data_IF_500403068718
#
_entry.id   IF_500403068718
#
_cell.length_a   1.000
_cell.length_b   1.000
_cell.length_c   1.000
_cell.angle_alpha   90.00
_cell.angle_beta   90.00
_cell.angle_gamma   90.00
#
_symmetry.space_group_name_H-M   'P 1'
#
loop_
_entity.id
_entity.type
_entity.pdbx_description
1 polymer ?
#
# COMPACT_ATOMS: atom_id res chain seq x y z
N UNK A 1 24.10 -2.48 -1.68
CA UNK A 1 23.55 -1.80 -1.34
C UNK A 1 21.56 -1.36 -1.97
N UNK A 2 21.07 -2.50 -1.42
CA UNK A 2 19.64 -1.71 -2.19
C UNK A 2 18.97 -1.26 -1.80
N UNK A 3 18.28 -0.17 -2.55
CA UNK A 3 17.39 0.36 -2.14
C UNK A 3 16.06 0.22 -2.82
N UNK A 4 14.96 0.35 -2.26
CA UNK A 4 13.53 -0.22 -2.72
C UNK A 4 12.64 0.84 -2.59
N UNK A 5 11.51 1.29 -3.85
CA UNK A 5 10.25 1.61 -3.59
C UNK A 5 9.34 0.49 -2.96
N UNK A 6 8.68 0.97 -2.25
CA UNK A 6 7.52 -0.07 -1.94
C UNK A 6 6.57 0.32 -3.29
N UNK A 7 5.72 -0.87 -3.49
CA UNK A 7 4.87 -0.43 -4.79
C UNK A 7 3.96 -1.98 -4.76
N UNK A 8 2.73 -1.73 -5.01
CA UNK A 8 1.93 0.11 -4.96
C UNK A 8 1.77 0.58 -3.70
N UNK A 9 1.97 0.09 -2.88
CA UNK A 9 1.21 0.38 -1.84
C UNK A 9 2.66 1.38 -0.80
N UNK A 10 1.80 2.22 0.46
CA UNK A 10 2.78 3.03 1.09
C UNK A 10 2.74 2.16 2.72
N UNK A 11 2.10 1.52 2.46
CA UNK A 11 2.46 0.31 4.31
C UNK A 11 2.80 -0.98 4.26
N UNK A 12 3.62 -1.59 4.77
CA UNK A 12 3.88 -2.70 5.11
C UNK A 12 2.80 -4.34 5.27
N UNK A 13 1.87 -3.95 4.44
CA UNK A 13 0.47 -4.48 4.11
C UNK A 13 0.74 -4.95 2.37
N UNK A 14 0.33 -6.58 2.12
CA UNK A 14 0.20 -7.61 3.15
C UNK A 14 1.96 -7.36 3.91
N UNK A 15 1.49 -8.29 4.92
CA UNK A 15 3.19 -8.10 6.33
C UNK A 15 4.52 -9.25 5.42
N UNK A 16 3.75 -10.23 4.30
CA UNK A 16 5.15 -11.22 3.62
C UNK A 16 6.39 -9.58 3.04
N UNK A 17 5.70 -8.74 3.13
CA UNK A 17 6.55 -7.27 2.69
C UNK A 17 7.87 -6.87 3.28
N UNK A 18 7.65 -7.45 4.44
CA UNK A 18 8.81 -7.26 5.70
C UNK A 18 9.86 -8.41 5.44
N UNK A 19 9.68 -9.52 4.95
CA UNK A 19 10.17 -10.00 4.27
C UNK A 19 11.81 -10.11 3.77
N UNK A 20 11.27 -8.82 2.82
CA UNK A 20 12.48 -8.30 1.58
C UNK A 20 13.37 -7.94 2.71
N UNK A 21 13.16 -7.35 3.88
CA UNK A 21 13.84 -5.97 4.77
C UNK A 21 15.11 -6.52 4.63
N UNK A 22 15.64 -7.70 4.78
CA UNK A 22 16.71 -8.66 5.28
C UNK A 22 17.90 -8.03 3.94
N UNK A 23 17.39 -8.04 2.59
CA UNK A 23 17.48 -7.79 1.43
C UNK A 23 18.07 -6.40 0.92
N UNK A 24 17.02 -5.30 1.94
CA UNK A 24 17.37 -3.82 1.48
C UNK A 24 17.65 -2.88 2.53
N UNK A 25 18.59 -1.94 2.04
CA UNK A 25 19.27 -0.77 3.14
C UNK A 25 18.30 -0.04 3.64
N UNK A 26 17.35 0.62 2.76
CA UNK A 26 16.03 1.31 2.93
C UNK A 26 14.84 1.51 1.77
N UNK A 27 13.51 1.13 2.46
CA UNK A 27 12.36 0.92 1.81
C UNK A 27 11.92 2.70 1.34
N UNK A 28 11.91 3.08 0.39
CA UNK A 28 10.88 4.17 0.55
C UNK A 28 9.64 4.12 0.02
N UNK A 29 9.03 5.35 0.81
CA UNK A 29 7.65 5.01 0.40
C UNK A 29 6.97 6.93 0.51
N UNK A 30 5.81 6.90 -0.28
CA UNK A 30 5.24 7.70 -0.94
C UNK A 30 4.74 8.67 0.19
N UNK A 31 5.06 9.47 0.79
CA UNK A 31 4.17 10.31 1.96
C UNK A 31 3.27 10.86 1.96
N UNK A 32 1.80 10.70 2.39
CA UNK A 32 0.60 11.01 2.26
C UNK A 32 0.56 11.61 3.64
N UNK A 33 -0.80 12.33 3.79
CA UNK A 33 -1.39 13.27 4.93
C UNK A 33 -0.87 12.30 6.22
N UNK A 34 -1.12 11.48 6.54
CA UNK A 34 -1.00 9.94 8.16
C UNK A 34 -0.25 8.77 7.50
N UNK A 35 0.28 8.63 6.58
CA UNK A 35 1.60 7.59 6.09
C UNK A 35 2.71 7.56 7.03
N UNK A 36 3.40 8.95 7.93
CA UNK A 36 4.03 8.83 8.99
C UNK A 36 3.62 8.02 10.14
N UNK A 37 2.35 8.36 10.35
CA UNK A 37 1.59 8.30 11.56
C UNK A 37 1.24 6.85 11.71
N UNK A 38 0.83 6.29 10.53
CA UNK A 38 0.49 4.93 10.28
C UNK A 38 1.40 3.88 10.72
N UNK A 39 3.25 4.40 9.90
CA UNK A 39 4.09 3.68 10.29
C UNK A 39 4.64 3.82 11.65
N UNK A 40 4.49 4.66 12.11
CA UNK A 40 4.93 4.97 13.68
C UNK A 40 4.37 4.05 14.49
N UNK A 41 2.88 3.65 13.93
CA UNK A 41 1.83 2.76 14.96
C UNK A 41 2.32 1.74 14.60
N UNK A 42 2.56 1.60 13.31
CA UNK A 42 2.62 -0.35 12.95
C UNK A 42 3.99 -0.62 13.02
N UNK A 43 5.20 -0.46 12.77
CA UNK A 43 6.54 -0.29 12.76
C UNK A 43 7.25 0.59 13.44
N UNK A 44 6.73 0.65 14.82
CA UNK A 44 8.27 2.46 15.21
C UNK A 44 9.43 1.69 14.78
N UNK A 45 9.70 0.11 14.93
CA UNK A 45 11.19 -0.47 15.18
C UNK A 45 11.56 -0.08 13.54
N UNK A 46 10.83 0.20 12.47
CA UNK A 46 10.92 0.28 10.94
C UNK A 46 11.63 1.52 10.46
N UNK A 47 11.71 2.78 11.21
CA UNK A 47 11.53 3.97 10.80
C UNK A 47 13.19 4.33 10.65
N UNK A 48 14.33 3.79 10.96
CA UNK A 48 15.24 4.06 10.38
C UNK A 48 15.32 3.43 9.00
N UNK A 49 14.69 2.36 8.89
CA UNK A 49 14.66 1.98 7.33
C UNK A 49 13.96 2.62 6.23
N UNK A 50 13.02 3.65 6.49
CA UNK A 50 12.15 4.07 5.83
C UNK A 50 12.52 5.43 5.44
N UNK A 51 12.68 5.78 4.53
CA UNK A 51 12.65 6.77 3.26
C UNK A 51 11.39 7.17 2.69
N UNK A 52 11.16 8.37 2.77
CA UNK A 52 9.80 9.27 2.27
C UNK A 52 10.06 10.06 0.70
N UNK A 53 8.86 9.94 -0.14
CA UNK A 53 9.17 10.62 -0.96
C UNK A 53 8.14 11.63 -1.23
N UNK A 54 8.05 12.99 -0.71
CA UNK A 54 7.43 13.71 -0.72
C UNK A 54 7.07 14.03 -2.33
N UNK A 55 5.18 14.98 -2.25
CA UNK A 55 5.03 15.14 -3.34
C UNK A 55 5.76 16.82 -3.89
N UNK A 56 6.05 16.74 -4.90
CA UNK A 56 6.43 18.79 -5.61
C UNK A 56 5.48 19.56 -4.82
N UNK A 57 5.96 20.79 -4.32
CA UNK A 57 5.31 22.06 -4.35
C UNK A 57 4.68 22.55 -5.27
N UNK A 58 3.51 21.86 -5.93
CA UNK A 58 2.76 22.20 -7.02
C UNK A 58 1.83 23.56 -6.49
N UNK A 59 1.59 24.77 -6.58
CA UNK A 59 0.89 25.38 -6.18
C UNK A 59 -0.65 25.38 -6.76
N UNK A 60 -1.04 24.56 -7.95
CA UNK A 60 -2.30 24.56 -8.63
C UNK A 60 -2.58 23.29 -8.30
N UNK A 61 -2.42 22.23 -7.10
CA UNK A 61 -2.79 21.63 -6.77
C UNK A 61 -3.17 21.78 -5.62
N UNK A 62 -4.62 22.30 -5.30
CA UNK A 62 -5.04 22.60 -3.57
C UNK A 62 -5.52 21.31 -3.45
N UNK A 63 -4.77 20.39 -2.92
CA UNK A 63 -4.54 19.35 -2.10
C UNK A 63 -5.06 19.46 -0.37
N UNK A 64 -4.66 20.90 -0.26
CA UNK A 64 -5.29 21.16 1.00
C UNK A 64 -6.99 20.74 1.80
N UNK A 65 -7.71 20.65 0.71
CA UNK A 65 -9.32 20.38 0.56
C UNK A 65 -9.71 18.87 0.78
N UNK A 66 -8.25 18.27 0.63
CA UNK A 66 -8.40 16.52 0.56
C UNK A 66 -8.76 15.30 1.54
N UNK A 67 -7.93 15.89 3.00
CA UNK A 67 -8.54 15.27 3.93
C UNK A 67 -9.92 15.69 4.27
N UNK A 68 -10.86 16.96 4.23
CA UNK A 68 -12.30 16.81 4.49
C UNK A 68 -12.97 16.23 3.46
N UNK A 69 -12.61 16.14 2.07
CA UNK A 69 -13.54 15.74 1.09
C UNK A 69 -13.21 14.07 1.52
N UNK A 70 -11.88 13.63 1.41
CA UNK A 70 -11.78 12.12 2.59
C UNK A 70 -12.98 11.89 3.55
N UNK A 71 -12.71 12.77 4.59
CA UNK A 71 -13.83 12.66 5.69
C UNK A 71 -15.18 12.16 5.57
N UNK A 72 -15.53 13.06 4.33
CA UNK A 72 -16.68 13.44 3.93
C UNK A 72 -17.68 11.92 3.01
N UNK A 73 -16.51 11.37 2.37
CA UNK A 73 -16.88 10.29 1.29
C UNK A 73 -16.90 9.30 2.37
N UNK A 74 -16.09 8.72 3.36
CA UNK A 74 -16.28 7.74 4.31
C UNK A 74 -17.45 7.80 5.23
N UNK A 75 -17.75 9.32 5.52
CA UNK A 75 -18.91 9.37 6.48
C UNK A 75 -20.26 8.70 5.93
N UNK A 76 -20.13 9.41 4.19
CA UNK A 76 -20.70 8.94 3.49
C UNK A 76 -21.07 7.29 2.77
N UNK A 77 -19.76 6.91 2.75
CA UNK A 77 -19.82 5.17 2.76
C UNK A 77 -20.27 4.38 4.11
N UNK A 78 -19.82 5.19 5.25
CA UNK A 78 -20.61 4.27 6.62
C UNK A 78 -21.90 4.61 6.50
N UNK A 79 -22.76 5.38 6.03
CA UNK A 79 -24.21 5.84 6.05
C UNK A 79 -24.49 5.13 5.03
N UNK A 80 -24.28 4.57 4.08
CA UNK A 80 -24.86 3.61 3.00
C UNK A 80 -24.90 2.52 2.86
N UNK A 81 -23.88 1.79 4.27
CA UNK A 81 -23.46 0.42 4.09
C UNK A 81 -25.00 -0.35 4.95
N UNK A 82 -26.02 0.52 5.24
CA UNK A 82 -27.04 -0.84 5.59
C UNK A 82 -27.99 -0.29 3.90
N UNK A 83 -28.84 -1.55 3.91
CA UNK A 83 -29.83 -1.98 2.37
C UNK A 83 -30.92 -0.62 2.21
N UNK A 84 -31.33 -0.36 3.79
CA UNK A 84 -32.22 0.99 3.99
C UNK A 84 -31.46 2.41 3.68
N UNK A 85 -30.65 2.43 3.83
CA UNK A 85 -30.20 3.59 3.17
C UNK A 85 -29.42 4.03 1.91
N UNK A 86 -28.97 3.01 1.41
CA UNK A 86 -28.79 2.49 0.02
C UNK A 86 -30.08 2.54 -0.65
N UNK A 87 -31.04 1.93 -0.52
CA UNK A 87 -32.34 2.35 -1.22
C UNK A 87 -32.74 4.13 -0.70
N UNK A 88 -32.77 4.46 -0.15
CA UNK A 88 -32.48 5.99 -0.16
C UNK A 88 -31.69 6.65 -0.77
N UNK A 89 -30.71 6.75 -0.85
CA UNK A 89 -29.63 6.94 -1.60
C UNK A 89 -29.88 6.75 -3.03
N UNK A 90 -30.59 5.70 -3.81
CA UNK A 90 -30.51 5.49 -5.01
C UNK A 90 -32.56 6.84 -5.31
N UNK A 91 -32.68 6.44 -4.22
CA UNK A 91 -33.98 7.37 -4.61
C UNK A 91 -33.51 8.84 -4.58
N UNK A 92 -32.46 9.42 -3.46
CA UNK A 92 -32.28 10.73 -3.67
C UNK A 92 -30.33 11.39 -4.00
N UNK A 93 -30.57 10.58 -4.82
CA UNK A 93 -29.25 10.44 -5.44
C UNK A 93 -28.10 11.89 -5.73
N UNK A 94 -29.18 12.98 -6.84
CA UNK A 94 -29.08 14.12 -6.66
C UNK A 94 -28.62 15.11 -5.49
N UNK A 95 -29.51 14.99 -4.53
CA UNK A 95 -29.37 15.38 -3.28
C UNK A 95 -27.80 14.86 -2.43
N UNK A 96 -28.13 13.93 -2.42
CA UNK A 96 -26.73 13.08 -1.56
C UNK A 96 -25.57 13.61 -2.46
N UNK A 97 -25.49 13.42 -3.41
CA UNK A 97 -24.08 13.91 -4.42
C UNK A 97 -23.75 15.44 -4.36
N UNK A 98 -25.06 16.60 -4.54
CA UNK A 98 -24.74 17.93 -3.87
C UNK A 98 -24.26 17.66 -2.79
N UNK A 99 -24.85 17.35 -1.36
CA UNK A 99 -24.69 17.60 -0.08
C UNK A 99 -22.97 17.08 0.35
N UNK A 100 -22.69 16.10 -0.50
CA UNK A 100 -21.36 15.33 -0.39
C UNK A 100 -20.58 16.21 -1.01
N UNK A 101 -20.64 16.98 -2.37
CA UNK A 101 -19.99 17.71 -3.40
C UNK A 101 -19.52 16.27 -4.14
N UNK A 102 -19.57 14.90 -3.84
CA UNK A 102 -19.76 13.98 -4.95
C UNK A 102 -19.16 14.03 -6.63
N UNK A 103 -19.42 14.81 -6.86
CA UNK A 103 -20.15 15.94 -8.19
C UNK A 103 -18.87 16.25 -8.22
N UNK A 104 -18.23 15.39 -9.06
CA UNK A 104 -16.49 15.62 -10.21
C UNK A 104 -17.34 16.54 -11.37
N UNK A 105 -17.59 17.52 -11.72
CA UNK A 105 -18.39 17.50 -12.84
C UNK A 105 -16.75 18.20 -13.26
N UNK A 106 -16.70 18.05 -14.57
CA UNK A 106 -15.49 18.43 -15.29
C UNK A 106 -14.68 17.65 -15.36
N UNK A 107 -14.26 17.00 -16.79
CA UNK A 107 -13.23 16.47 -16.90
C UNK A 107 -11.68 17.45 -17.16
N UNK A 108 -11.01 17.96 -15.78
CA UNK A 108 -9.77 19.03 -15.73
C UNK A 108 -9.30 18.05 -15.14
N UNK A 109 -7.82 17.84 -15.25
CA UNK A 109 -6.88 16.97 -15.33
C UNK A 109 -6.44 17.17 -13.85
N UNK A 110 -6.70 18.36 -12.97
CA UNK A 110 -6.13 18.73 -11.85
C UNK A 110 -7.38 18.03 -10.68
N UNK A 111 -9.02 17.82 -11.31
CA UNK A 111 -9.92 17.23 -10.84
C UNK A 111 -9.30 14.92 -10.63
N UNK A 112 -8.57 14.89 -12.02
CA UNK A 112 -8.65 13.41 -12.26
C UNK A 112 -7.22 13.34 -11.74
N UNK A 113 -6.33 14.34 -11.13
CA UNK A 113 -5.01 13.71 -10.19
C UNK A 113 -6.05 13.87 -8.64
N UNK A 114 -6.65 14.76 -8.26
CA UNK A 114 -7.18 14.85 -6.60
C UNK A 114 -7.87 13.33 -6.86
N UNK A 115 -8.61 12.51 -8.19
CA UNK A 115 -9.28 11.32 -7.60
C UNK A 115 -8.56 10.04 -7.28
N UNK A 116 -7.13 10.50 -8.05
CA UNK A 116 -6.29 9.57 -7.50
C UNK A 116 -5.68 9.57 -6.59
N UNK A 117 -5.52 10.87 -5.55
CA UNK A 117 -5.42 10.90 -4.61
C UNK A 117 -6.10 10.68 -3.68
N UNK A 118 -7.39 10.65 -3.98
CA UNK A 118 -8.56 9.67 -2.59
C UNK A 118 -8.44 8.31 -2.81
N UNK A 119 -7.55 7.91 -3.95
CA UNK A 119 -8.36 6.37 -4.36
C UNK A 119 -6.81 6.07 -3.41
N UNK A 120 -5.21 6.52 -3.63
CA UNK A 120 -4.43 5.91 -2.69
C UNK A 120 -4.52 5.96 -1.60
N UNK A 121 -5.17 7.38 -0.59
CA UNK A 121 -5.51 7.67 0.79
C UNK A 121 -6.35 6.30 1.36
N UNK A 122 -7.37 6.03 0.34
CA UNK A 122 -8.34 4.84 1.01
C UNK A 122 -7.91 4.02 1.04
N UNK A 123 -6.78 3.35 0.26
CA UNK A 123 -6.54 2.30 -0.19
C UNK A 123 -5.16 2.21 1.03
N UNK A 124 -4.60 3.43 1.43
CA UNK A 124 -3.52 3.10 2.62
C UNK A 124 -4.03 3.20 4.05
N UNK A 125 -5.84 4.07 4.11
CA UNK A 125 -6.79 3.97 5.48
C UNK A 125 -7.16 2.13 5.18
N UNK A 126 -7.06 1.81 4.41
CA UNK A 126 -7.65 0.15 4.35
C UNK A 126 -6.73 -0.75 5.12
N UNK A 127 -5.37 -0.21 4.18
CA UNK A 127 -4.38 -1.19 4.77
C UNK A 127 -3.81 -1.25 6.68
N UNK A 128 -3.94 0.10 6.63
CA UNK A 128 -3.92 0.84 8.21
C UNK A 128 -4.89 -0.14 9.21
N UNK A 129 -6.07 0.17 8.44
CA UNK A 129 -7.62 -0.90 8.87
C UNK A 129 -7.17 -2.57 9.31
N UNK A 130 -6.59 -3.31 8.13
CA UNK A 130 -6.55 -4.33 8.19
C UNK A 130 -5.42 -4.90 8.73
N UNK A 131 -4.33 -4.19 8.35
CA UNK A 131 -2.96 -4.24 9.76
C UNK A 131 -3.53 -4.39 10.65
N UNK A 132 -4.14 -3.33 11.59
CA UNK A 132 -5.02 -3.13 12.88
C UNK A 132 -5.90 -4.45 13.38
N UNK A 133 -6.35 -4.95 12.36
CA UNK A 133 -7.49 -6.44 12.40
C UNK A 133 -6.68 -7.14 12.86
N UNK A 134 -5.57 -7.55 11.88
CA UNK A 134 -4.40 -8.31 11.79
C UNK A 134 -4.02 -8.69 13.09
N UNK A 135 -3.22 -7.23 13.37
CA UNK A 135 -2.56 -7.65 14.84
C UNK A 135 -3.76 -7.98 16.31
N UNK A 136 -5.11 -7.36 16.14
CA UNK A 136 -6.13 -7.66 16.49
C UNK A 136 -6.49 -8.93 16.97
N UNK A 137 -6.24 -9.35 15.98
CA UNK A 137 -6.46 -11.21 15.95
C UNK A 137 -5.22 -12.30 15.94
N UNK A 138 -4.14 -11.82 15.45
CA UNK A 138 -2.82 -12.25 16.30
C UNK A 138 -3.04 -12.09 17.94
N UNK A 139 -3.11 -11.00 18.30
CA UNK A 139 -3.34 -10.80 19.80
C UNK A 139 -4.30 -11.65 20.71
N UNK A 140 -5.66 -11.59 19.98
CA UNK A 140 -6.39 -12.90 20.09
C UNK A 140 -6.08 -14.12 20.61
N UNK A 141 -5.59 -14.50 19.34
CA UNK A 141 -5.03 -16.04 19.27
C UNK A 141 -4.35 -16.45 20.08
N UNK A 142 -3.26 -15.06 20.40
CA UNK A 142 -2.10 -15.69 21.61
C UNK A 142 -2.42 -15.54 22.84
N UNK A 143 -3.49 -15.05 23.32
CA UNK A 143 -4.69 -14.72 24.29
C UNK A 143 -5.38 -15.99 24.57
N UNK A 144 -6.22 -16.28 23.74
CA UNK A 144 -6.69 -17.52 23.68
C UNK A 144 -6.15 -18.78 23.50
N UNK A 145 -4.77 -18.81 23.21
CA UNK A 145 -4.40 -20.03 23.34
C UNK A 145 -3.87 -20.49 24.75
N UNK A 146 -2.99 -19.26 25.23
CA UNK A 146 -2.50 -18.64 26.76
C UNK A 146 -3.58 -19.22 27.76
N UNK A 147 -4.94 -18.98 27.53
CA UNK A 147 -6.04 -19.38 28.29
C UNK A 147 -6.06 -20.57 28.65
N UNK A 148 -6.38 -21.27 26.88
CA UNK A 148 -6.57 -22.83 26.94
C UNK A 148 -5.46 -23.81 27.22
N UNK A 149 -3.94 -23.25 27.03
CA UNK A 149 -3.08 -24.29 27.87
C UNK A 149 -2.73 -24.55 29.43
N UNK A 150 -3.45 -22.67 29.67
CA UNK A 150 -3.57 -23.25 31.28
C UNK A 150 -4.69 -23.58 31.89
N UNK A 151 -5.78 -22.89 31.72
CA UNK A 151 -7.08 -23.48 32.38
C UNK A 151 -7.90 -24.53 32.03
N UNK A 152 -7.63 -24.97 30.30
CA UNK A 152 -7.84 -26.11 30.23
C UNK A 152 -7.05 -27.24 30.04
N UNK A 153 -6.15 -27.50 29.49
CA UNK A 153 -5.14 -28.47 29.57
C UNK A 153 -4.62 -28.50 30.94
N UNK A 154 -4.42 -27.48 31.84
CA UNK A 154 -3.84 -27.15 32.72
C UNK A 154 -2.05 -28.01 32.91
N UNK A 155 -1.58 -26.80 31.44
CA UNK A 155 -0.15 -27.52 31.38
C UNK A 155 0.19 -26.29 32.10
N UNK A 156 1.21 -26.59 33.57
CA UNK A 156 2.32 -25.62 33.76
C UNK A 156 2.96 -25.13 33.25
N UNK A 157 3.45 -23.97 33.13
CA UNK A 157 4.20 -23.02 32.66
C UNK A 157 5.95 -23.35 31.97
N UNK A 158 6.16 -24.99 32.30
CA UNK A 158 7.68 -25.41 32.10
C UNK A 158 7.22 -26.15 31.32
N UNK A 159 5.99 -26.26 30.43
CA UNK A 159 6.11 -27.18 28.96
C UNK A 159 6.71 -26.73 27.84
N UNK A 160 7.52 -26.74 27.69
CA UNK A 160 8.52 -26.55 26.25
C UNK A 160 7.62 -27.08 24.68
N UNK A 161 6.68 -26.44 23.55
CA UNK A 161 7.14 -26.79 22.39
C UNK A 161 5.15 -27.47 22.26
N UNK A 162 4.46 -26.61 22.08
CA UNK A 162 3.59 -26.54 20.72
C UNK A 162 3.85 -25.87 19.49
N UNK A 163 4.93 -26.12 18.67
CA UNK A 163 4.79 -25.06 17.47
C UNK A 163 3.70 -25.53 16.51
N UNK A 164 2.82 -24.46 16.91
CA UNK A 164 1.82 -24.14 15.48
C UNK A 164 2.29 -23.05 14.61
N UNK A 165 2.85 -23.26 13.65
CA UNK A 165 2.56 -22.87 12.27
C UNK A 165 1.45 -23.34 11.80
N UNK A 166 0.90 -22.25 11.37
CA UNK A 166 0.72 -21.13 10.34
C UNK A 166 -0.27 -20.31 10.85
N UNK A 167 -0.36 -19.24 10.77
CA UNK A 167 -0.94 -17.94 11.40
C UNK A 167 -2.29 -17.62 10.24
N UNK A 168 -3.50 -17.39 11.08
CA UNK A 168 -4.41 -17.13 10.15
C UNK A 168 -4.08 -16.71 8.90
N UNK A 169 -3.56 -16.86 7.65
CA UNK A 169 -3.18 -17.04 6.42
C UNK A 169 -5.03 -16.20 5.51
N UNK A 170 -4.99 -15.46 5.88
CA UNK A 170 -6.25 -14.55 4.98
C UNK A 170 -5.49 -14.30 3.58
N UNK A 171 -6.48 -14.05 2.58
CA UNK A 171 -5.32 -13.71 1.43
C UNK A 171 -4.54 -12.18 1.25
N UNK A 172 -3.79 -12.44 1.63
CA UNK A 172 -2.55 -10.91 1.66
C UNK A 172 -2.17 -10.85 0.40
N UNK A 173 -3.53 -9.90 -0.08
CA UNK A 173 -3.40 -9.72 -1.35
C UNK A 173 -3.88 -7.80 -1.29
N UNK A 174 -3.12 -7.22 -1.90
CA UNK A 174 -3.67 -5.79 -2.16
C UNK A 174 -4.93 -5.29 -2.64
N UNK A 175 -6.45 -5.01 -1.86
CA UNK A 175 -7.62 -4.82 -2.82
C UNK A 175 -7.57 -3.69 -4.05
N UNK A 176 -8.20 -4.13 -4.80
CA UNK A 176 -8.06 -3.05 -6.20
C UNK A 176 -6.86 -3.12 -6.77
N UNK A 177 -6.10 -3.75 -6.61
CA UNK A 177 -4.67 -3.24 -7.30
C UNK A 177 -4.39 -2.54 -8.54
N UNK A 178 -5.47 -3.15 -9.81
CA UNK A 178 -5.20 -2.09 -10.45
C UNK A 178 -5.69 -0.73 -10.57
N UNK A 179 -6.66 -0.61 -9.72
CA UNK A 179 -7.24 1.01 -9.48
C UNK A 179 -5.73 1.69 -8.72
N UNK A 180 -5.39 1.06 -7.88
CA UNK A 180 -4.21 1.57 -7.00
C UNK A 180 -2.90 1.98 -7.91
N UNK A 181 -2.44 1.36 -8.82
CA UNK A 181 -1.66 1.10 -9.54
C UNK A 181 -1.91 2.04 -10.69
N UNK A 182 -3.22 2.08 -11.14
CA UNK A 182 -3.73 3.59 -12.18
C UNK A 182 -3.80 4.54 -11.44
N UNK A 183 -3.76 4.97 -9.88
CA UNK A 183 -4.04 6.30 -9.70
C UNK A 183 -2.45 6.65 -9.48
N UNK A 184 -1.73 5.46 -8.95
CA UNK A 184 -0.54 5.41 -8.45
C UNK A 184 0.48 6.41 -9.98
N UNK A 185 0.18 5.53 -10.84
CA UNK A 185 0.56 6.27 -12.39
C UNK A 185 0.47 7.63 -12.61
N UNK A 186 -0.81 8.28 -12.26
CA UNK A 186 -0.94 9.46 -12.22
C UNK A 186 -0.21 10.61 -11.23
N UNK A 187 -0.16 10.02 -10.35
CA UNK A 187 0.68 10.82 -9.17
C UNK A 187 2.17 10.77 -9.24
N UNK A 188 2.63 9.26 -9.68
CA UNK A 188 4.13 9.35 -9.71
C UNK A 188 5.24 10.59 -10.01
N UNK A 189 4.15 11.17 -11.25
CA UNK A 189 5.57 11.97 -12.05
C UNK A 189 5.29 13.28 -10.98
N UNK A 190 4.36 14.13 -10.20
CA UNK A 190 4.29 14.75 -9.18
C UNK A 190 5.04 14.53 -7.99
N UNK A 191 5.84 13.94 -7.91
CA UNK A 191 6.92 13.21 -6.11
C UNK A 191 8.05 13.94 -6.54
N UNK A 192 8.60 14.30 -5.74
CA UNK A 192 10.27 14.77 -5.76
C UNK A 192 11.24 13.79 -5.56
N UNK A 193 11.51 13.43 -6.66
CA UNK A 193 12.20 12.53 -7.03
C UNK A 193 13.90 13.18 -7.11
N UNK A 194 14.70 14.23 -6.93
CA UNK A 194 15.85 14.68 -6.93
C UNK A 194 16.69 14.30 -5.81
N UNK A 195 15.85 14.03 -4.84
CA UNK A 195 16.82 13.41 -3.80
C UNK A 195 16.37 11.64 -3.55
N UNK A 196 15.99 10.77 -4.51
CA UNK A 196 16.17 9.42 -4.79
C UNK A 196 16.39 9.01 -6.21
N UNK A 197 16.96 9.33 -6.92
CA UNK A 197 17.11 9.56 -8.30
C UNK A 197 18.19 8.30 -8.30
N UNK A 198 18.47 8.02 -7.72
CA UNK A 198 19.25 6.20 -7.17
C UNK A 198 18.50 5.62 -7.06
N UNK A 199 17.39 5.48 -6.93
CA UNK A 199 16.83 4.18 -6.97
C UNK A 199 15.85 3.13 -8.04
N UNK A 200 16.78 2.06 -7.84
CA UNK A 200 16.70 1.38 -9.22
C UNK A 200 15.72 0.23 -9.14
N UNK A 201 15.33 -0.23 -7.65
CA UNK A 201 14.20 -1.29 -7.32
C UNK A 201 13.00 -1.14 -6.83
N UNK A 202 11.99 -2.05 -7.27
CA UNK A 202 11.01 -2.45 -7.05
C UNK A 202 10.46 -3.30 -5.95
N UNK A 203 9.88 -3.00 -4.98
CA UNK A 203 9.63 -4.17 -3.59
C UNK A 203 8.04 -4.03 -4.65
N UNK A 204 7.64 -5.30 -4.97
CA UNK A 204 6.62 -5.86 -4.70
C UNK A 204 6.02 -7.03 -4.48
N UNK A 205 4.11 -7.04 -3.84
CA UNK A 205 4.04 -8.22 -3.33
C UNK A 205 3.05 -9.15 -3.94
N UNK A 206 2.21 -8.34 -4.87
CA UNK A 206 1.65 -9.20 -5.91
C UNK A 206 2.11 -10.13 -6.92
N UNK A 207 2.26 -10.90 -7.24
CA UNK A 207 2.62 -11.34 -8.85
C UNK A 207 1.91 -10.83 -9.67
N UNK A 208 0.59 -10.81 -9.68
CA UNK A 208 -0.03 -10.47 -11.00
C UNK A 208 0.44 -8.91 -11.67
N UNK A 209 1.05 -8.12 -10.43
CA UNK A 209 2.01 -7.24 -11.31
C UNK A 209 3.10 -7.57 -11.96
N UNK A 210 4.12 -8.46 -11.66
CA UNK A 210 4.93 -8.94 -12.64
C UNK A 210 5.10 -10.03 -13.73
N UNK A 211 3.26 -10.30 -13.95
CA UNK A 211 2.57 -10.62 -15.21
C UNK A 211 2.55 -9.07 -16.28
N UNK A 212 2.11 -8.54 -15.81
CA UNK A 212 1.58 -6.96 -16.28
C UNK A 212 3.07 -6.60 -16.62
N UNK A 213 3.74 -6.41 -16.13
CA UNK A 213 5.15 -5.62 -16.06
C UNK A 213 5.85 -6.58 -16.94
N UNK A 214 5.81 -7.76 -17.26
CA UNK A 214 6.41 -8.84 -17.82
C UNK A 214 6.42 -8.93 -19.09
N UNK A 215 4.92 -8.37 -19.74
CA UNK A 215 4.81 -8.47 -21.27
C UNK A 215 5.90 -6.95 -21.77
N UNK A 216 5.93 -6.00 -21.23
CA UNK A 216 6.78 -4.64 -21.77
C UNK A 216 8.78 -5.06 -21.53
N UNK A 217 8.92 -5.20 -20.45
CA UNK A 217 10.28 -5.16 -19.79
C UNK A 217 11.35 -6.32 -19.91
N UNK A 218 10.82 -7.40 -20.19
CA UNK A 218 11.68 -8.79 -20.45
C UNK A 218 12.94 -9.23 -19.59
N UNK A 219 12.56 -9.87 -18.53
CA UNK A 219 12.86 -10.46 -17.44
C UNK A 219 14.22 -11.05 -18.08
N UNK A 220 15.70 -10.41 -17.64
CA UNK A 220 17.11 -11.19 -18.42
C UNK A 220 17.25 -12.18 -17.25
N UNK A 221 17.39 -12.20 -15.66
CA UNK A 221 17.29 -13.16 -14.57
C UNK A 221 16.93 -13.00 -13.98
N UNK A 222 16.27 -14.39 -13.03
CA UNK A 222 15.77 -14.64 -11.68
C UNK A 222 16.86 -14.81 -10.69
N UNK A 223 16.74 -14.52 -9.49
CA UNK A 223 17.94 -15.23 -8.61
C UNK A 223 16.73 -15.06 -7.43
N UNK A 224 16.49 -16.56 -6.58
CA UNK A 224 16.24 -17.02 -5.53
C UNK A 224 16.89 -15.75 -4.51
N UNK A 225 16.10 -14.86 -4.05
CA UNK A 225 17.18 -14.76 -2.10
C UNK A 225 17.08 -15.56 -1.24
N UNK A 226 15.87 -15.91 -1.19
CA UNK A 226 15.32 -16.98 -0.10
C UNK A 226 14.11 -17.59 -0.36
N UNK A 227 13.21 -18.62 0.18
CA UNK A 227 12.37 -18.94 0.19
C UNK A 227 11.14 -18.15 -0.54
N UNK A 228 10.58 -17.96 -1.87
CA UNK A 228 9.29 -17.10 -1.89
C UNK A 228 9.69 -15.25 -2.24
N UNK A 229 11.74 -15.49 -2.41
CA UNK A 229 11.78 -13.99 -2.38
C UNK A 229 12.56 -14.52 -3.56
N UNK A 230 12.18 -12.98 -4.89
CA UNK A 230 13.36 -13.39 -5.77
C UNK A 230 13.55 -11.65 -6.46
N UNK A 231 14.78 -11.77 -6.66
CA UNK A 231 15.45 -10.69 -7.47
C UNK A 231 15.16 -11.08 -9.15
N UNK A 232 13.95 -10.35 -9.40
CA UNK A 232 14.71 -9.98 -11.16
C UNK A 232 14.75 -9.08 -11.67
N UNK A 233 16.03 -9.14 -12.46
CA UNK A 233 16.58 -7.76 -13.38
C UNK A 233 15.74 -8.04 -15.04
N UNK A 234 15.48 -6.82 -14.61
CA UNK A 234 14.69 -6.12 -16.28
C UNK A 234 15.72 -5.66 -17.28
N UNK A 235 15.37 -6.13 -18.84
CA UNK A 235 16.60 -5.29 -19.90
C UNK A 235 16.11 -4.01 -20.39
N UNK A 236 15.32 -3.41 -19.42
CA UNK A 236 14.55 -1.83 -20.09
C UNK A 236 14.22 -1.16 -18.59
N UNK A 237 14.08 -0.27 -18.61
CA UNK A 237 13.78 0.59 -17.13
C UNK A 237 12.06 0.29 -17.20
N UNK A 238 11.70 -0.26 -16.30
CA UNK A 238 9.86 -0.18 -15.71
C UNK A 238 9.16 1.42 -15.65
N UNK A 239 9.94 2.42 -16.07
CA UNK A 239 9.68 3.87 -15.64
C UNK A 239 7.94 4.08 -16.82
N UNK A 240 8.36 3.37 -17.48
CA UNK A 240 6.76 3.32 -18.56
C UNK A 240 5.76 2.77 -18.05
N UNK A 241 6.10 1.67 -16.98
CA UNK A 241 4.91 0.89 -16.51
C UNK A 241 4.85 1.26 -15.44
N UNK A 242 5.67 2.29 -14.95
CA UNK A 242 5.15 3.30 -13.30
C UNK A 242 4.66 4.18 -14.50
N UNK A 243 4.52 4.95 -14.94
CA UNK A 243 3.78 6.06 -16.03
C UNK A 243 4.95 7.10 -15.71
N UNK A 244 5.99 7.06 -15.30
CA UNK A 244 7.25 8.02 -15.23
C UNK A 244 8.14 8.27 -16.61
N UNK A 245 8.56 9.35 -16.74
CA UNK A 245 8.97 9.77 -17.84
C UNK A 245 10.61 8.87 -17.74
N UNK A 246 11.12 8.98 -19.10
CA UNK A 246 12.46 8.14 -19.41
C UNK A 246 13.79 8.70 -19.12
N UNK A 247 13.58 10.24 -19.19
CA UNK A 247 14.45 11.50 -18.67
C UNK A 247 15.68 11.41 -17.84
N UNK A 248 16.71 11.93 -17.99
CA UNK A 248 17.83 11.68 -17.05
C UNK A 248 17.54 11.76 -15.26
N UNK A 249 16.58 12.76 -15.34
CA UNK A 249 16.22 13.43 -13.95
C UNK A 249 15.76 12.58 -12.92
N UNK A 250 14.89 11.12 -13.35
CA UNK A 250 14.26 10.05 -12.77
C UNK A 250 14.76 9.18 -12.43
N UNK A 251 14.58 8.24 -11.23
CA UNK A 251 15.14 7.12 -11.05
C UNK A 251 14.55 5.98 -12.61
N UNK A 252 15.72 5.20 -12.38
CA UNK A 252 15.63 4.03 -13.46
C UNK A 252 15.35 2.60 -12.51
N UNK A 253 13.95 2.57 -12.72
CA UNK A 253 13.11 1.14 -12.12
C UNK A 253 13.86 0.04 -13.19
N UNK A 254 15.05 -1.00 -12.64
CA UNK A 254 15.88 -2.02 -13.65
C UNK A 254 15.74 -3.38 -13.02
N UNK A 255 15.47 -3.65 -11.89
CA UNK A 255 15.00 -4.56 -10.72
C UNK A 255 13.66 -4.28 -9.80
N UNK A 256 13.40 -5.55 -10.23
CA UNK A 256 11.75 -6.11 -9.03
C UNK A 256 12.53 -7.13 -8.26
N UNK A 257 12.49 -6.26 -6.45
CA UNK A 257 12.03 -7.53 -5.76
C UNK A 257 11.02 -7.96 -5.06
N UNK A 258 10.87 -9.32 -5.59
CA UNK A 258 8.98 -10.00 -5.87
C UNK A 258 9.38 -10.86 -3.88
N UNK A 259 7.96 -10.42 -3.28
CA UNK A 259 7.89 -11.72 -1.99
C UNK A 259 6.89 -11.92 -2.32
N UNK A 260 6.70 -13.34 -2.74
CA UNK A 260 5.37 -14.50 -2.70
C UNK A 260 5.28 -15.12 -1.28
#
# INVERSE_FOLDING_TARGET
MTCALLYPQNLFYPLKSLRALDFVDKVFVFEFFDTSTYLQKFFPELQEKIGYISLRADEKLKLRDLPNILTNLQLFGEYIRTPENLSYYYLYQDLFEETFSIKIRERDSSEEIKRAFLILLLAENLDANLLEVEKALISFEEKWENFFQRNILFEDQFYENLAIKEWVSGPENLWNLKRRVDALKRIIPLFCWENVSFLDTLLITEAELIWEMKEEALILSETELSKGIYLLKTNKSLNKNLGLPEEENFPKFVQILAVF
#
